data_IF_204502243460
#
_entry.id   IF_204502243460
#
_cell.length_a   1.000
_cell.length_b   1.000
_cell.length_c   1.000
_cell.angle_alpha   90.00
_cell.angle_beta   90.00
_cell.angle_gamma   90.00
#
_symmetry.space_group_name_H-M   'P 1'
#
loop_
_entity.id
_entity.type
_entity.pdbx_description
1 polymer ?
#
# COMPACT_ATOMS: atom_id res chain seq x y z
N UNK A 1 22.92 -18.75 12.68
CA UNK A 1 21.09 -17.94 12.92
C UNK A 1 21.12 -17.14 11.67
N UNK A 2 19.37 -16.75 11.04
CA UNK A 2 18.97 -16.54 10.07
C UNK A 2 19.44 -14.59 9.88
N UNK A 3 20.06 -14.10 8.94
CA UNK A 3 19.70 -13.01 9.46
C UNK A 3 18.52 -11.86 9.22
N UNK A 4 17.59 -12.47 7.82
CA UNK A 4 16.41 -12.08 7.70
C UNK A 4 14.97 -13.17 8.24
N UNK A 5 14.30 -12.42 8.60
CA UNK A 5 13.12 -13.43 8.88
C UNK A 5 11.91 -12.75 8.06
N UNK A 6 11.57 -13.12 6.81
CA UNK A 6 10.18 -13.63 6.26
C UNK A 6 9.37 -13.49 6.98
N UNK A 7 7.66 -12.46 6.95
CA UNK A 7 6.65 -12.99 7.72
C UNK A 7 5.73 -12.48 7.15
N UNK A 8 4.91 -14.01 6.66
CA UNK A 8 3.83 -14.27 5.75
C UNK A 8 2.25 -14.65 6.77
N UNK A 9 1.95 -13.23 7.14
CA UNK A 9 0.30 -13.76 7.30
C UNK A 9 -0.40 -14.18 6.45
N UNK A 10 -1.27 -15.29 6.49
CA UNK A 10 -1.84 -16.19 5.31
C UNK A 10 -3.49 -16.56 6.08
N UNK A 11 -4.46 -15.87 5.54
CA UNK A 11 -5.83 -15.81 5.87
C UNK A 11 -6.52 -16.47 4.22
N UNK A 12 -7.16 -17.65 3.92
CA UNK A 12 -7.38 -18.26 3.20
C UNK A 12 -7.20 -17.78 1.61
N UNK A 13 -5.39 -17.61 1.63
CA UNK A 13 -4.43 -17.28 0.76
C UNK A 13 -4.12 -18.64 -0.15
N UNK A 14 -4.67 -19.75 0.27
CA UNK A 14 -3.60 -21.03 -0.27
C UNK A 14 -3.49 -21.09 -1.90
N UNK A 15 -4.30 -20.44 -2.87
CA UNK A 15 -4.18 -20.21 -4.00
C UNK A 15 -2.56 -19.75 -4.51
N UNK A 16 -2.62 -18.74 -3.37
CA UNK A 16 -1.16 -17.52 -3.80
C UNK A 16 -0.03 -18.12 -3.12
N UNK A 17 -0.33 -18.43 -1.95
CA UNK A 17 0.68 -18.50 -0.99
C UNK A 17 2.29 -19.39 -1.13
N UNK A 18 2.30 -20.31 -1.79
CA UNK A 18 3.37 -21.01 -2.88
C UNK A 18 4.25 -20.29 -3.73
N UNK A 19 3.52 -19.30 -4.57
CA UNK A 19 4.35 -18.32 -5.28
C UNK A 19 4.91 -17.05 -4.21
N UNK A 20 4.37 -17.12 -3.32
CA UNK A 20 4.89 -15.77 -2.07
C UNK A 20 6.03 -16.73 -1.35
N UNK A 21 5.82 -17.68 -0.99
CA UNK A 21 7.26 -18.63 -0.21
C UNK A 21 8.46 -18.63 -1.57
N UNK A 22 7.98 -19.55 -2.51
CA UNK A 22 8.81 -19.52 -4.15
C UNK A 22 9.78 -18.35 -3.98
N UNK A 23 8.88 -17.14 -4.30
CA UNK A 23 9.65 -16.14 -4.37
C UNK A 23 10.99 -15.69 -3.15
N UNK A 24 10.75 -15.86 -2.26
CA UNK A 24 11.52 -16.35 -1.32
C UNK A 24 12.43 -17.03 -1.05
N UNK A 25 12.59 -18.39 -1.65
CA UNK A 25 13.16 -18.86 -1.65
C UNK A 25 14.15 -19.07 -2.57
N UNK A 26 14.00 -18.01 -3.60
CA UNK A 26 14.61 -17.79 -4.85
C UNK A 26 15.61 -16.94 -4.65
N UNK A 27 15.55 -15.66 -3.52
CA UNK A 27 16.73 -14.84 -3.12
C UNK A 27 18.34 -15.00 -2.86
N UNK A 28 18.74 -14.32 -3.89
CA UNK A 28 20.19 -14.44 -3.73
C UNK A 28 20.52 -14.66 -2.66
N UNK A 29 20.24 -13.41 -1.67
CA UNK A 29 20.54 -13.70 -0.21
C UNK A 29 19.86 -15.13 0.60
N UNK A 30 20.74 -15.96 1.35
CA UNK A 30 20.18 -17.34 1.41
C UNK A 30 20.30 -17.50 3.08
N UNK A 31 20.61 -16.90 3.60
CA UNK A 31 20.76 -16.18 5.10
C UNK A 31 19.53 -16.09 5.86
N UNK A 32 18.14 -16.54 5.35
CA UNK A 32 17.15 -16.29 5.94
C UNK A 32 16.17 -16.97 6.11
N UNK A 33 14.64 -17.24 7.18
CA UNK A 33 13.99 -17.66 7.49
C UNK A 33 12.81 -17.35 6.55
N UNK A 34 11.63 -18.43 6.86
CA UNK A 34 10.37 -18.05 6.62
C UNK A 34 9.57 -18.27 7.74
N UNK A 35 8.35 -17.21 8.07
CA UNK A 35 7.56 -18.05 8.76
C UNK A 35 6.43 -17.39 8.47
N UNK A 36 5.47 -18.77 7.92
CA UNK A 36 3.99 -18.22 7.78
C UNK A 36 3.00 -18.34 8.89
N UNK A 37 2.24 -17.24 9.02
CA UNK A 37 1.55 -17.18 9.95
C UNK A 37 -0.47 -18.17 9.08
N UNK A 38 -0.70 -18.63 9.77
CA UNK A 38 -2.19 -18.89 9.32
C UNK A 38 -3.02 -18.37 10.50
N UNK A 39 -3.65 -17.31 10.22
CA UNK A 39 -4.64 -16.47 11.06
C UNK A 39 -5.75 -16.97 11.12
N UNK A 40 -6.13 -18.25 11.11
CA UNK A 40 -7.23 -19.27 11.15
C UNK A 40 -8.05 -19.24 9.97
N UNK A 41 -7.22 -19.55 9.08
CA UNK A 41 -7.84 -20.20 7.93
C UNK A 41 -8.87 -21.36 7.90
N UNK A 42 -10.49 -20.96 7.24
CA UNK A 42 -11.13 -21.82 6.81
C UNK A 42 -11.91 -22.64 5.81
N UNK A 43 -11.00 -21.94 4.93
CA UNK A 43 -11.09 -22.56 3.50
C UNK A 43 -10.47 -23.82 3.10
N UNK A 44 -10.86 -24.64 2.46
CA UNK A 44 -10.42 -26.63 2.42
C UNK A 44 -8.62 -26.12 1.25
N UNK A 45 -8.76 -25.42 0.66
CA UNK A 45 -7.33 -24.90 -0.37
C UNK A 45 -6.59 -24.61 0.69
N UNK A 46 -6.55 -23.26 1.46
CA UNK A 46 -5.38 -23.22 2.47
C UNK A 46 -4.78 -24.39 3.68
N UNK A 47 -6.14 -24.70 3.85
CA UNK A 47 -5.76 -25.83 5.12
C UNK A 47 -5.10 -27.14 4.17
N UNK A 48 -5.36 -27.71 3.65
CA UNK A 48 -4.85 -28.02 2.28
C UNK A 48 -3.12 -28.23 1.79
N UNK A 49 -2.77 -27.01 1.45
CA UNK A 49 -2.05 -26.26 1.04
C UNK A 49 -0.59 -26.28 2.50
N UNK A 50 -1.09 -25.93 3.48
CA UNK A 50 -0.66 -25.74 4.59
C UNK A 50 -0.42 -27.03 5.54
N UNK A 51 -1.21 -27.89 5.40
CA UNK A 51 -1.01 -29.20 6.07
C UNK A 51 -0.15 -30.22 5.08
N UNK A 52 -0.03 -29.93 4.10
CA UNK A 52 0.47 -31.32 3.13
C UNK A 52 1.62 -30.71 2.61
N UNK A 53 2.21 -29.35 2.52
CA UNK A 53 3.13 -29.12 1.80
C UNK A 53 4.48 -28.44 2.65
N UNK A 54 5.54 -29.29 2.74
CA UNK A 54 6.63 -28.66 3.07
C UNK A 54 7.83 -28.17 2.33
N UNK A 55 8.29 -26.58 2.91
CA UNK A 55 9.05 -25.61 2.13
C UNK A 55 10.69 -25.89 2.83
N UNK A 56 11.32 -25.37 2.54
CA UNK A 56 12.72 -25.48 3.05
C UNK A 56 12.96 -24.27 3.83
N UNK A 57 13.41 -23.82 5.00
CA UNK A 57 13.51 -22.89 6.21
C UNK A 57 12.46 -22.63 5.89
N UNK A 58 11.10 -23.03 6.22
CA UNK A 58 9.98 -22.42 6.24
C UNK A 58 9.56 -23.16 7.53
N UNK A 59 8.77 -22.62 8.35
CA UNK A 59 7.66 -22.79 9.35
C UNK A 59 6.37 -22.06 9.66
N UNK A 60 5.62 -22.95 9.77
CA UNK A 60 4.18 -22.30 10.13
C UNK A 60 3.75 -22.27 11.60
N UNK A 61 2.84 -20.91 12.02
CA UNK A 61 2.46 -21.12 13.27
C UNK A 61 0.84 -20.78 13.00
N UNK A 62 0.25 -20.94 14.06
CA UNK A 62 -1.22 -21.35 13.74
C UNK A 62 -1.97 -20.58 15.01
N UNK A 63 -2.64 -19.27 14.51
CA UNK A 63 -3.70 -18.70 15.44
C UNK A 63 -4.77 -18.43 15.06
N UNK A 64 -6.08 -18.09 16.01
CA UNK A 64 -7.12 -17.81 15.84
C UNK A 64 -7.09 -17.02 15.10
N UNK A 65 -8.07 -16.51 14.07
CA UNK A 65 -8.36 -15.44 13.46
C UNK A 65 -8.41 -13.92 14.20
N UNK A 66 -7.58 -13.28 14.34
CA UNK A 66 -7.08 -12.28 15.15
C UNK A 66 -6.41 -10.86 14.09
N UNK A 67 -7.06 -10.81 12.97
CA UNK A 67 -6.59 -9.93 11.69
C UNK A 67 -5.14 -10.07 11.26
N UNK A 68 -4.61 -8.99 10.03
CA UNK A 68 -3.24 -8.89 9.53
C UNK A 68 -2.31 -8.18 10.53
N UNK A 69 -2.55 -7.14 11.07
CA UNK A 69 -1.29 -6.80 12.08
C UNK A 69 -1.03 -7.62 13.38
N UNK A 70 -2.03 -8.45 14.11
CA UNK A 70 -2.11 -9.48 14.95
C UNK A 70 -0.97 -10.62 14.54
N UNK A 71 -1.41 -11.62 13.17
CA UNK A 71 0.02 -12.19 12.96
C UNK A 71 0.83 -12.02 12.15
N UNK A 72 1.03 -10.76 11.41
CA UNK A 72 2.11 -9.70 11.46
C UNK A 72 3.24 -9.81 12.89
N UNK A 73 2.68 -9.83 13.70
CA UNK A 73 2.95 -9.11 15.54
C UNK A 73 3.37 -10.45 15.89
N UNK A 74 2.91 -11.76 15.58
CA UNK A 74 2.89 -13.05 16.16
C UNK A 74 4.40 -13.87 15.30
N UNK A 75 4.28 -13.51 14.03
CA UNK A 75 5.34 -13.68 13.48
C UNK A 75 6.67 -13.07 13.52
N UNK A 76 6.70 -11.98 13.64
CA UNK A 76 7.87 -11.00 13.97
C UNK A 76 8.65 -11.77 15.30
N UNK A 77 7.10 -11.65 16.56
CA UNK A 77 7.72 -12.10 17.86
C UNK A 77 8.26 -13.48 17.97
N UNK A 78 8.15 -14.38 16.95
CA UNK A 78 8.70 -15.53 16.87
C UNK A 78 10.14 -15.77 16.14
N UNK A 79 10.48 -14.34 15.43
CA UNK A 79 11.45 -14.19 14.38
C UNK A 79 12.71 -13.79 14.95
N UNK A 80 13.76 -15.10 14.68
CA UNK A 80 15.11 -15.19 14.91
C UNK A 80 16.49 -14.20 14.22
N UNK A 81 15.36 -13.41 12.72
CA UNK A 81 16.42 -12.76 11.94
C UNK A 81 16.53 -11.16 12.48
N UNK A 82 17.91 -10.54 12.54
CA UNK A 82 17.59 -9.02 12.82
C UNK A 82 17.47 -8.40 12.11
N UNK A 83 17.03 -8.37 11.18
CA UNK A 83 15.69 -8.09 9.86
C UNK A 83 14.47 -8.32 9.59
N UNK A 84 13.22 -7.62 9.42
CA UNK A 84 12.38 -8.18 9.60
C UNK A 84 11.68 -7.49 7.90
N UNK A 85 11.09 -8.55 7.19
CA UNK A 85 10.50 -8.24 5.72
C UNK A 85 8.97 -8.77 5.91
N UNK A 86 7.85 -8.24 6.00
CA UNK A 86 6.73 -8.82 5.68
C UNK A 86 6.25 -8.83 4.51
N UNK A 87 5.51 -9.94 4.03
CA UNK A 87 5.64 -10.45 2.68
C UNK A 87 3.89 -10.52 2.76
N UNK A 88 2.62 -9.99 1.99
CA UNK A 88 1.49 -10.87 1.97
C UNK A 88 1.79 -12.21 0.92
N UNK A 89 0.75 -12.95 1.69
CA UNK A 89 1.23 -14.27 1.07
C UNK A 89 0.06 -14.45 -0.70
N UNK A 90 -0.27 -12.99 -1.49
CA UNK A 90 -0.55 -13.47 -2.38
C UNK A 90 0.89 -12.61 -3.37
N UNK A 91 1.33 -11.95 -2.88
CA UNK A 91 2.70 -11.15 -3.65
C UNK A 91 3.65 -11.89 -3.62
N UNK A 92 4.86 -11.29 -4.57
CA UNK A 92 6.11 -11.78 -4.52
C UNK A 92 7.22 -10.75 -4.45
N UNK A 93 8.23 -11.29 -4.46
CA UNK A 93 9.54 -10.13 -4.54
C UNK A 93 10.67 -11.00 -5.61
N UNK A 94 11.47 -9.84 -6.04
CA UNK A 94 12.59 -10.02 -6.93
C UNK A 94 13.70 -10.83 -6.34
N UNK A 95 14.15 -11.76 -7.00
CA UNK A 95 15.28 -12.51 -6.38
C UNK A 95 16.85 -11.36 -5.25
N UNK A 96 16.34 -11.02 -6.55
CA UNK A 96 18.08 -9.57 -5.77
C UNK A 96 17.78 -8.62 -4.34
N UNK A 97 15.87 -8.42 -3.94
CA UNK A 97 15.90 -7.44 -2.97
C UNK A 97 16.08 -7.94 -1.58
N UNK A 98 16.31 -9.22 -0.73
CA UNK A 98 16.97 -8.78 0.40
C UNK A 98 18.30 -8.04 0.38
N UNK A 99 19.05 -9.42 -0.89
CA UNK A 99 20.23 -9.19 -0.47
C UNK A 99 20.63 -7.33 -0.76
N UNK A 100 20.14 -6.58 -1.41
CA UNK A 100 20.55 -5.18 -2.05
C UNK A 100 19.73 -4.58 -0.84
N UNK A 101 18.55 -4.78 -0.15
CA UNK A 101 18.15 -3.91 0.98
C UNK A 101 19.25 -4.32 2.35
N UNK A 102 19.73 -5.45 2.67
CA UNK A 102 20.80 -5.47 3.48
C UNK A 102 21.87 -4.77 3.02
N UNK A 103 22.40 -4.75 1.99
CA UNK A 103 23.66 -3.87 1.47
C UNK A 103 23.35 -2.68 1.73
N UNK A 104 22.02 -1.86 1.85
CA UNK A 104 21.87 -0.46 2.53
C UNK A 104 21.72 -0.56 3.97
N UNK A 105 20.77 -0.91 4.47
CA UNK A 105 21.31 -1.21 5.83
C UNK A 105 22.61 -1.82 6.67
N UNK A 106 23.26 -2.32 6.14
CA UNK A 106 24.55 -2.35 6.29
C UNK A 106 25.95 -0.79 5.91
N UNK A 107 25.55 -0.39 4.96
CA UNK A 107 26.36 0.73 4.64
C UNK A 107 25.44 2.07 5.40
N UNK A 108 24.53 2.15 5.43
CA UNK A 108 24.19 3.49 6.34
C UNK A 108 23.14 2.68 7.38
N UNK A 109 23.55 2.93 8.42
CA UNK A 109 23.12 2.19 9.85
C UNK A 109 21.49 3.25 10.83
N UNK A 110 21.95 4.57 10.05
CA UNK A 110 20.92 5.58 10.52
C UNK A 110 19.55 5.31 9.83
N UNK A 111 19.53 4.44 8.61
CA UNK A 111 18.57 4.22 7.57
C UNK A 111 18.15 2.61 8.68
N UNK A 112 16.85 3.46 8.66
CA UNK A 112 16.07 1.71 9.55
C UNK A 112 14.62 1.23 8.85
N UNK A 113 14.41 2.09 7.77
CA UNK A 113 13.61 1.41 6.79
C UNK A 113 14.34 1.69 4.98
N UNK A 114 14.05 -0.08 4.66
CA UNK A 114 14.31 -0.11 3.21
C UNK A 114 13.55 -0.65 2.82
N UNK A 115 12.53 0.13 1.17
CA UNK A 115 11.72 -0.47 0.45
C UNK A 115 12.54 0.06 -0.71
N UNK A 116 11.29 -0.75 -1.98
CA UNK A 116 11.81 -0.29 -3.48
C UNK A 116 10.63 0.52 -4.04
N UNK A 117 10.65 0.21 -5.33
CA UNK A 117 9.84 0.38 -6.71
C UNK A 117 8.89 -0.46 -6.39
N UNK A 118 7.57 -0.88 -7.19
CA UNK A 118 6.47 -1.87 -6.86
C UNK A 118 5.82 -2.02 -8.24
N UNK A 119 5.79 -3.17 -9.12
CA UNK A 119 5.48 -3.86 -10.28
C UNK A 119 3.82 -4.48 -9.70
N UNK A 120 3.08 -4.13 -10.52
CA UNK A 120 1.62 -4.83 -10.21
C UNK A 120 1.61 -5.83 -10.83
N UNK A 121 0.80 -7.02 -10.85
CA UNK A 121 0.45 -8.25 -11.43
C UNK A 121 -0.86 -8.97 -11.51
N UNK A 122 -1.32 -9.47 -12.27
CA UNK A 122 -3.23 -10.41 -12.18
C UNK A 122 -3.90 -9.09 -12.76
N UNK A 123 -4.81 -8.51 -12.31
CA UNK A 123 -5.78 -8.10 -12.89
C UNK A 123 -5.59 -6.96 -13.79
N UNK A 124 -4.56 -5.85 -13.24
CA UNK A 124 -4.32 -4.36 -13.10
C UNK A 124 -2.55 -4.93 -13.68
N UNK A 125 -1.60 -4.77 -14.67
CA UNK A 125 -0.34 -4.97 -14.59
C UNK A 125 0.16 -3.45 -15.20
N UNK A 126 1.22 -4.08 -14.77
CA UNK A 126 2.53 -2.24 -15.15
C UNK A 126 2.67 -1.87 -13.57
N UNK A 127 3.54 -0.76 -13.75
CA UNK A 127 4.41 0.06 -12.39
C UNK A 127 3.12 0.33 -11.44
N UNK A 128 3.58 0.24 -9.99
CA UNK A 128 3.32 1.33 -8.79
C UNK A 128 3.19 2.15 -8.94
N UNK A 129 2.95 3.58 -9.45
CA UNK A 129 3.26 5.00 -9.54
C UNK A 129 2.82 5.48 -7.56
N UNK A 130 3.77 4.89 -7.18
CA UNK A 130 4.04 5.59 -6.20
C UNK A 130 4.73 6.68 -5.54
N UNK A 131 4.37 7.79 -5.15
CA UNK A 131 5.11 9.04 -4.63
C UNK A 131 5.94 8.49 -4.38
N UNK A 132 7.77 9.45 -4.31
CA UNK A 132 9.06 9.26 -3.83
C UNK A 132 8.71 9.27 -2.37
N UNK A 133 9.13 8.88 -1.59
CA UNK A 133 9.62 8.59 -0.14
C UNK A 133 9.86 10.52 0.37
N UNK A 134 9.30 11.17 0.98
CA UNK A 134 9.57 12.46 1.47
C UNK A 134 8.42 12.53 2.76
N UNK A 135 9.24 12.91 4.01
CA UNK A 135 8.18 13.54 4.97
C UNK A 135 6.70 14.41 4.93
N UNK A 136 7.05 15.03 4.25
CA UNK A 136 5.42 15.57 3.75
C UNK A 136 4.73 14.74 2.28
N UNK A 137 5.12 13.52 2.09
CA UNK A 137 4.45 12.76 1.32
C UNK A 137 3.40 11.57 2.53
N UNK A 138 4.17 11.16 3.62
CA UNK A 138 4.20 10.30 4.63
C UNK A 138 3.61 10.84 5.48
N UNK A 139 3.55 12.35 5.74
CA UNK A 139 2.45 13.15 6.70
C UNK A 139 0.50 13.37 5.74
N UNK A 140 0.76 13.33 4.38
CA UNK A 140 -0.30 13.50 3.99
C UNK A 140 -1.14 12.09 3.49
N UNK A 141 0.07 10.88 3.53
CA UNK A 141 -0.93 9.42 3.37
C UNK A 141 0.20 8.50 3.03
N UNK A 142 0.30 7.48 3.00
CA UNK A 142 0.84 6.21 2.58
C UNK A 142 1.54 6.19 1.39
N UNK A 143 3.23 6.57 1.66
CA UNK A 143 4.13 6.17 0.20
C UNK A 143 4.47 5.02 0.61
N UNK A 144 4.70 4.10 1.45
CA UNK A 144 5.56 3.21 1.69
C UNK A 144 4.68 1.82 1.63
N UNK A 145 4.66 0.39 0.52
CA UNK A 145 3.89 -0.49 1.26
C UNK A 145 4.66 -1.30 2.42
N UNK A 146 3.78 -2.55 2.96
CA UNK A 146 4.31 -3.16 3.68
C UNK A 146 5.53 -3.95 3.54
N UNK A 147 5.92 -4.18 2.53
CA UNK A 147 7.13 -4.98 1.86
C UNK A 147 8.02 -4.45 2.32
N UNK A 148 8.43 -3.73 3.45
CA UNK A 148 9.55 -2.88 3.45
C UNK A 148 10.92 -3.56 4.22
N UNK A 149 11.53 -3.39 4.32
CA UNK A 149 12.93 -4.30 5.33
C UNK A 149 13.28 -3.43 6.36
N UNK A 150 13.27 -3.72 7.37
CA UNK A 150 13.57 -3.01 8.52
C UNK A 150 14.24 -3.74 9.59
N UNK A 151 14.97 -3.13 10.61
CA UNK A 151 15.30 -3.83 12.23
C UNK A 151 14.12 -3.91 12.81
N UNK A 152 14.61 -5.65 13.65
CA UNK A 152 13.39 -6.58 14.26
C UNK A 152 13.59 -5.45 15.86
N UNK A 153 14.47 -4.74 16.33
CA UNK A 153 14.75 -3.96 17.31
C UNK A 153 14.17 -2.72 17.18
N UNK A 154 13.97 -1.75 15.91
CA UNK A 154 13.04 -1.07 16.14
C UNK A 154 11.56 -1.20 15.92
N UNK A 155 10.91 -2.53 15.39
CA UNK A 155 10.15 -2.89 15.47
C UNK A 155 9.58 -3.35 17.45
N UNK A 156 10.31 -3.53 18.15
CA UNK A 156 10.32 -3.64 19.49
C UNK A 156 10.23 -2.49 19.98
N UNK A 157 10.89 -1.32 19.84
CA UNK A 157 11.18 -0.09 20.34
C UNK A 157 9.79 0.71 20.16
N UNK A 158 9.29 0.59 18.94
CA UNK A 158 8.29 1.54 18.62
C UNK A 158 6.35 0.32 19.53
N UNK A 159 6.47 -0.17 19.77
CA UNK A 159 5.58 -1.44 19.89
C UNK A 159 4.91 -2.50 19.10
N UNK A 160 5.55 -2.44 18.17
CA UNK A 160 5.04 -3.07 16.71
C UNK A 160 3.95 -2.73 16.29
N UNK A 161 3.47 -3.35 15.03
CA UNK A 161 1.87 -2.84 14.96
C UNK A 161 0.14 -3.04 15.92
N UNK A 162 -0.30 -2.01 15.19
CA UNK A 162 -1.02 -1.99 16.29
C UNK A 162 -2.25 -2.89 16.33
N UNK A 163 -2.94 -3.72 16.88
CA UNK A 163 -3.92 -4.64 16.62
C UNK A 163 -4.90 -4.51 16.38
N UNK A 164 -5.11 -3.11 16.87
CA UNK A 164 -6.72 -2.64 16.35
C UNK A 164 -6.79 -2.22 14.98
N UNK A 165 -6.31 -1.73 14.48
CA UNK A 165 -5.70 -1.47 13.23
C UNK A 165 -6.29 -2.70 11.80
N UNK A 166 -7.98 -3.22 12.33
CA UNK A 166 -8.21 -4.57 11.02
C UNK A 166 -8.95 -3.85 9.87
N UNK A 167 -8.67 -2.85 9.74
CA UNK A 167 -9.11 -2.31 8.22
C UNK A 167 -8.90 -1.78 7.29
N UNK A 168 -7.15 -2.28 7.36
CA UNK A 168 -6.40 -1.81 6.57
C UNK A 168 -5.40 -0.62 6.95
N UNK A 169 -4.34 -0.23 6.40
CA UNK A 169 -3.15 0.95 6.32
C UNK A 169 -2.79 0.83 7.85
N UNK A 170 -2.83 -0.61 8.60
CA UNK A 170 -1.61 -1.11 9.50
C UNK A 170 -0.29 -0.38 9.30
N UNK A 171 0.22 -1.09 8.16
CA UNK A 171 1.36 -0.67 7.69
C UNK A 171 1.93 1.18 8.05
N UNK A 172 0.63 1.94 7.76
CA UNK A 172 0.89 3.53 7.35
C UNK A 172 1.14 3.85 8.91
N UNK A 173 0.32 3.08 10.12
CA UNK A 173 0.12 3.23 11.28
C UNK A 173 1.90 3.40 12.11
N UNK A 174 2.03 2.57 11.13
CA UNK A 174 3.66 1.59 11.79
C UNK A 174 4.73 2.61 11.25
N UNK A 175 4.52 2.52 10.05
CA UNK A 175 5.61 3.64 9.35
C UNK A 175 5.87 5.25 10.49
N UNK A 176 4.34 5.66 10.53
CA UNK A 176 4.30 6.83 11.49
C UNK A 176 5.17 6.65 12.71
N UNK A 177 4.59 5.57 13.33
CA UNK A 177 5.38 5.18 14.45
C UNK A 177 7.11 5.26 14.55
N UNK A 178 7.56 4.62 13.65
CA UNK A 178 9.00 4.44 13.39
C UNK A 178 9.42 5.86 12.59
N UNK A 179 8.95 6.41 12.01
CA UNK A 179 9.46 7.80 11.74
C UNK A 179 9.47 8.97 12.81
N UNK A 180 7.92 8.68 13.93
CA UNK A 180 8.41 9.32 15.21
C UNK A 180 9.58 9.14 15.70
N UNK A 181 10.56 8.30 15.54
CA UNK A 181 11.71 8.19 16.32
C UNK A 181 12.82 8.28 15.44
N UNK A 182 13.17 9.32 14.47
CA UNK A 182 13.70 9.79 13.72
C UNK A 182 14.29 8.67 12.87
N UNK A 183 13.50 7.61 12.28
CA UNK A 183 14.44 6.59 11.98
C UNK A 183 14.38 6.51 10.18
N UNK A 184 14.87 6.96 9.36
CA UNK A 184 15.50 7.35 8.11
C UNK A 184 15.10 6.20 7.13
N UNK A 185 14.10 6.60 5.88
CA UNK A 185 13.34 5.46 4.77
C UNK A 185 15.02 5.77 3.84
N UNK A 186 15.06 5.12 3.32
CA UNK A 186 15.88 4.60 1.53
C UNK A 186 14.82 3.94 0.79
N UNK A 187 14.63 4.64 -0.26
CA UNK A 187 13.80 3.78 -1.86
C UNK A 187 15.13 3.18 -2.49
N UNK A 188 15.10 2.06 -2.70
CA UNK A 188 15.63 1.38 -3.61
C UNK A 188 14.79 1.75 -5.44
N UNK A 189 16.12 2.48 -6.00
CA UNK A 189 15.09 2.90 -7.45
C UNK A 189 15.23 1.56 -8.65
N UNK A 190 14.65 0.57 -8.19
CA UNK A 190 14.56 -0.69 -8.69
C UNK A 190 13.05 -1.05 -8.76
N UNK A 191 12.12 -1.75 -9.39
CA UNK A 191 11.13 -2.54 -9.35
C UNK A 191 11.37 -4.07 -8.63
N UNK A 192 11.28 -4.19 -7.46
CA UNK A 192 11.77 -5.25 -6.71
C UNK A 192 10.85 -6.23 -6.02
N UNK A 193 9.36 -5.54 -5.54
CA UNK A 193 8.27 -5.79 -5.36
C UNK A 193 7.29 -6.17 -6.27
N UNK A 194 6.23 -7.03 -6.54
CA UNK A 194 5.33 -7.56 -7.38
C UNK A 194 4.09 -7.35 -6.43
N UNK A 195 2.89 -6.70 -6.76
CA UNK A 195 2.22 -6.07 -6.00
C UNK A 195 0.93 -7.24 -6.91
N UNK A 196 0.45 -8.00 -6.00
CA UNK A 196 -0.95 -8.82 -7.15
C UNK A 196 -2.48 -8.15 -7.09
N UNK A 197 -2.91 -7.48 -7.86
CA UNK A 197 -3.88 -6.85 -7.82
C UNK A 197 -5.60 -7.66 -8.34
N UNK A 198 -5.87 -7.41 -7.47
CA UNK A 198 -7.25 -8.42 -7.45
C UNK A 198 -8.75 -7.50 -6.70
N UNK A 199 -9.62 -7.78 -7.92
CA UNK A 199 -10.99 -7.04 -7.42
C UNK A 199 -11.55 -7.32 -6.25
N UNK A 200 -11.60 -7.85 -5.52
CA UNK A 200 -12.25 -8.44 -4.02
C UNK A 200 -10.91 -8.12 -3.05
N UNK A 201 -9.78 -7.74 -3.51
CA UNK A 201 -8.79 -7.69 -2.05
C UNK A 201 -9.39 -6.65 -0.96
N UNK A 202 -8.94 -6.89 -0.29
CA UNK A 202 -8.99 -5.92 1.26
C UNK A 202 -9.23 -4.69 0.70
N UNK A 203 -7.81 -4.48 0.18
CA UNK A 203 -7.48 -2.65 0.04
C UNK A 203 -8.85 -2.18 -1.16
N UNK A 204 -8.93 -3.34 -2.09
CA UNK A 204 -10.07 -2.50 -2.95
C UNK A 204 -11.84 -2.12 -2.18
N UNK A 205 -11.91 -3.08 -1.32
CA UNK A 205 -13.13 -2.76 -0.59
C UNK A 205 -12.57 -1.76 0.87
N UNK A 206 -11.55 -1.15 1.30
CA UNK A 206 -11.59 -0.58 2.17
C UNK A 206 -11.48 0.97 1.24
N UNK A 207 -10.69 1.25 0.48
CA UNK A 207 -11.40 2.00 -0.81
C UNK A 207 -12.94 2.30 -0.65
N UNK A 208 -13.14 1.55 -1.33
CA UNK A 208 -14.77 1.53 -1.64
C UNK A 208 -15.65 2.33 -0.71
N UNK A 209 -15.15 1.97 0.83
CA UNK A 209 -16.34 2.65 1.69
C UNK A 209 -15.79 3.57 2.46
N UNK A 210 -16.13 4.76 2.06
CA UNK A 210 -15.07 6.51 2.62
C UNK A 210 -15.61 6.28 4.14
N UNK A 211 -16.31 5.76 4.71
CA UNK A 211 -16.42 6.60 6.03
C UNK A 211 -15.49 5.35 7.12
N UNK A 212 -15.74 3.67 6.09
CA UNK A 212 -13.92 3.10 6.95
C UNK A 212 -12.89 3.75 6.55
N UNK A 213 -12.56 4.66 5.37
CA UNK A 213 -11.45 5.51 4.86
C UNK A 213 -11.20 5.92 5.86
N UNK A 214 -12.37 7.55 6.38
CA UNK A 214 -12.16 8.47 7.29
C UNK A 214 -12.03 7.98 8.62
N UNK A 215 -12.59 6.87 9.05
CA UNK A 215 -12.83 6.45 10.78
C UNK A 215 -10.87 6.33 11.04
N UNK A 216 -10.27 5.20 9.56
CA UNK A 216 -9.35 4.65 9.58
C UNK A 216 -7.93 5.61 9.52
N UNK A 217 -8.59 6.69 8.81
CA UNK A 217 -7.61 7.67 9.26
C UNK A 217 -7.49 8.56 10.02
N UNK A 218 -8.47 8.71 10.83
CA UNK A 218 -8.97 10.10 11.88
C UNK A 218 -8.35 9.19 13.29
N UNK A 219 -7.98 7.50 13.23
CA UNK A 219 -7.38 6.63 13.92
C UNK A 219 -6.00 6.93 13.77
N UNK A 220 -5.71 6.52 12.63
CA UNK A 220 -4.15 6.89 13.03
C UNK A 220 -3.66 8.39 12.96
N UNK A 221 -4.56 9.37 12.70
CA UNK A 221 -4.27 10.61 13.64
C UNK A 221 -4.08 10.72 15.00
N UNK A 222 -4.93 9.95 15.68
CA UNK A 222 -5.40 9.79 17.06
C UNK A 222 -4.17 9.05 17.94
N UNK A 223 -3.73 7.56 17.40
CA UNK A 223 -2.72 7.26 17.80
C UNK A 223 -1.90 8.16 17.49
N UNK A 224 -1.05 8.60 16.63
CA UNK A 224 0.05 9.43 16.70
C UNK A 224 0.19 10.81 16.60
N UNK A 225 -0.83 11.12 17.20
CA UNK A 225 -0.95 12.77 17.53
C UNK A 225 0.37 13.83 17.63
N UNK A 226 1.11 13.38 18.38
CA UNK A 226 2.35 14.18 18.77
C UNK A 226 3.27 13.88 17.24
N UNK A 227 3.28 13.24 16.23
CA UNK A 227 3.72 13.39 15.10
C UNK A 227 3.12 14.30 13.87
N UNK A 228 1.96 14.10 14.09
CA UNK A 228 0.73 14.69 13.20
C UNK A 228 1.22 16.51 13.93
N UNK A 229 0.82 16.57 14.86
CA UNK A 229 1.26 18.01 15.42
C UNK A 229 2.39 18.69 15.24
N UNK A 230 3.43 17.65 15.26
CA UNK A 230 4.67 18.23 14.92
C UNK A 230 5.17 18.74 13.43
N UNK A 231 4.70 18.74 12.69
CA UNK A 231 4.14 18.93 11.56
C UNK A 231 3.21 19.56 10.63
N UNK A 232 2.29 20.02 11.69
CA UNK A 232 1.25 20.29 11.38
C UNK A 232 1.32 21.62 10.05
N UNK A 233 2.13 22.27 9.94
CA UNK A 233 2.19 23.16 8.62
C UNK A 233 2.60 22.40 7.73
N UNK A 234 2.58 21.03 7.65
CA UNK A 234 2.77 20.36 5.87
C UNK A 234 1.14 19.99 5.97
N UNK A 235 0.39 19.45 6.99
CA UNK A 235 -1.38 19.35 6.55
C UNK A 235 -1.56 20.71 6.23
N UNK A 236 -1.47 21.75 6.63
CA UNK A 236 -2.19 23.40 6.67
C UNK A 236 -1.95 23.60 4.87
N UNK A 237 -0.33 23.29 4.63
CA UNK A 237 -0.15 23.68 3.19
C UNK A 237 -0.35 23.04 2.40
N UNK A 238 -0.95 21.76 2.41
CA UNK A 238 -1.35 21.17 1.39
C UNK A 238 -3.30 21.44 1.26
N UNK A 239 -3.53 21.35 2.57
CA UNK A 239 -5.33 22.05 2.81
C UNK A 239 -5.26 23.11 1.39
N UNK A 240 -4.17 24.35 1.60
CA UNK A 240 -4.57 25.88 1.20
C UNK A 240 -4.26 25.34 -0.19
N UNK A 241 -3.25 24.58 -0.42
CA UNK A 241 -3.18 23.79 -1.85
C UNK A 241 -4.18 23.55 -2.30
N UNK A 242 -4.72 22.54 -1.89
CA UNK A 242 -6.26 21.95 -2.19
C UNK A 242 -7.09 22.96 -3.04
N UNK A 243 -7.36 24.00 -1.79
CA UNK A 243 -7.99 25.60 -2.25
C UNK A 243 -7.95 26.41 -3.39
N UNK A 244 -6.64 26.22 -3.46
CA UNK A 244 -5.72 26.96 -4.91
C UNK A 244 -6.26 26.01 -6.30
N UNK A 245 -5.97 25.13 -5.98
CA UNK A 245 -6.33 23.94 -6.99
C UNK A 245 -7.85 24.11 -7.19
N UNK A 246 -8.86 23.79 -6.66
CA UNK A 246 -10.00 23.87 -6.77
C UNK A 246 -10.40 25.01 -7.45
N UNK A 247 -10.01 26.20 -7.03
CA UNK A 247 -10.39 28.04 -7.40
C UNK A 247 -9.98 27.78 -9.14
N UNK A 248 -8.56 27.21 -9.00
CA UNK A 248 -8.23 27.25 -10.31
C UNK A 248 -9.06 26.31 -11.08
N UNK A 249 -9.50 25.27 -10.93
CA UNK A 249 -10.37 24.13 -11.89
C UNK A 249 -11.75 25.14 -12.05
N UNK A 250 -11.86 25.68 -11.07
CA UNK A 250 -13.63 26.55 -11.66
C UNK A 250 -13.50 27.61 -11.98
N UNK A 251 -12.48 28.43 -12.36
CA UNK A 251 -12.02 29.39 -12.88
C UNK A 251 -11.82 28.70 -14.48
N UNK A 252 -11.60 28.05 -14.62
CA UNK A 252 -11.43 27.04 -15.88
C UNK A 252 -12.63 26.77 -16.31
N UNK A 253 -13.33 25.80 -15.44
CA UNK A 253 -14.97 25.48 -16.18
C UNK A 253 -15.65 26.77 -16.54
N UNK A 254 -15.41 27.77 -15.75
CA UNK A 254 -16.03 29.15 -16.20
C UNK A 254 -16.09 29.86 -17.34
N UNK A 255 -14.25 29.54 -17.77
CA UNK A 255 -13.79 29.63 -19.14
C UNK A 255 -14.02 29.38 -20.00
N UNK A 256 -14.73 28.02 -20.08
CA UNK A 256 -14.81 26.96 -20.81
C UNK A 256 -16.41 26.77 -21.18
N UNK A 257 -17.30 27.35 -19.79
CA UNK A 257 -18.40 27.34 -20.43
C UNK A 257 -18.86 29.05 -20.64
N UNK A 258 -18.27 29.99 -20.90
CA UNK A 258 -18.67 31.41 -21.42
C UNK A 258 -19.00 31.21 -23.03
N UNK A 259 -18.29 30.42 -23.82
CA UNK A 259 -18.36 30.46 -24.93
C UNK A 259 -19.96 29.19 -25.32
N UNK A 260 -20.21 28.55 -24.61
CA UNK A 260 -20.79 27.36 -24.36
C UNK A 260 -22.54 28.42 -24.61
N UNK A 261 -22.16 28.97 -23.42
CA UNK A 261 -23.51 29.88 -22.93
C UNK A 261 -23.58 30.95 -24.12
N UNK A 262 -22.92 31.37 -24.47
CA UNK A 262 -22.80 32.46 -25.43
C UNK A 262 -23.44 32.00 -26.91
N UNK A 263 -23.20 30.87 -27.46
CA UNK A 263 -23.63 29.97 -28.54
C UNK A 263 -24.83 29.46 -27.85
N UNK A 264 -25.47 29.10 -27.07
CA UNK A 264 -26.63 28.78 -26.40
C UNK A 264 -27.83 30.12 -26.69
N UNK A 265 -27.20 31.31 -26.23
CA UNK A 265 -28.44 32.64 -26.44
C UNK A 265 -27.77 32.95 -27.60
N UNK A 266 -27.53 32.68 -28.58
CA UNK A 266 -27.23 32.70 -30.16
C UNK A 266 -28.35 32.16 -30.90
N UNK A 267 -27.97 30.73 -30.36
CA UNK A 267 -28.95 29.93 -30.52
C UNK A 267 -30.72 30.09 -30.49
N UNK A 268 -30.84 30.77 -28.93
CA UNK A 268 -32.19 30.73 -28.49
C UNK A 268 -32.86 32.31 -29.40
N UNK A 269 -31.82 32.91 -30.21
CA UNK A 269 -32.55 34.23 -30.73
C UNK A 269 -32.77 33.32 -32.31
N UNK A 270 -32.03 32.72 -32.93
CA UNK A 270 -32.14 32.73 -34.37
C UNK A 270 -32.52 31.30 -34.35
N UNK A 271 -34.13 31.08 -34.89
CA UNK A 271 -34.92 30.04 -35.22
C UNK A 271 -34.54 29.19 -36.22
N UNK A 272 -34.40 29.67 -37.01
CA UNK A 272 -34.03 29.17 -38.47
C UNK A 272 -32.69 28.25 -38.15
N UNK A 273 -31.44 28.93 -37.84
CA UNK A 273 -30.34 28.49 -37.13
C UNK A 273 -30.22 27.08 -36.80
N UNK A 274 -31.25 27.25 -35.13
CA UNK A 274 -31.42 26.33 -34.33
C UNK A 274 -32.78 24.48 -35.24
N UNK A 275 -33.92 25.23 -36.26
CA UNK A 275 -34.14 23.68 -36.82
C UNK A 275 -33.02 23.50 -38.21
N UNK A 276 -32.01 24.45 -38.35
CA UNK A 276 -30.97 23.64 -39.13
C UNK A 276 -30.29 22.59 -38.85
N UNK A 277 -29.32 23.21 -37.25
CA UNK A 277 -29.07 22.00 -36.63
C UNK A 277 -29.17 20.90 -36.49
N UNK A 278 -30.74 21.44 -36.04
CA UNK A 278 -31.27 20.16 -35.53
C UNK A 278 -32.25 19.02 -36.79
N UNK A 279 -31.75 19.82 -38.01
CA UNK A 279 -31.93 18.70 -39.08
C UNK A 279 -30.43 18.23 -39.33
N UNK A 280 -29.17 18.66 -39.26
CA UNK A 280 -28.13 17.52 -39.32
C UNK A 280 -28.04 16.86 -38.46
N UNK A 281 -28.26 17.21 -37.06
CA UNK A 281 -28.19 15.95 -35.98
C UNK A 281 -29.37 14.87 -36.38
N UNK A 282 -30.64 15.25 -36.71
CA UNK A 282 -31.42 13.91 -37.18
C UNK A 282 -30.76 13.00 -38.37
N UNK A 283 -29.86 13.84 -39.71
CA UNK A 283 -29.17 13.63 -40.31
C UNK A 283 -27.92 12.12 -39.96
N UNK A 284 -27.67 12.99 -39.04
CA UNK A 284 -26.62 11.61 -38.37
C UNK A 284 -26.53 11.05 -37.85
N UNK A 285 -27.34 10.90 -36.60
CA UNK A 285 -27.92 10.02 -35.72
C UNK A 285 -28.78 8.77 -36.37
N UNK A 286 -29.67 9.34 -37.94
CA UNK A 286 -30.52 8.78 -38.14
C UNK A 286 -29.67 7.45 -39.62
N UNK A 287 -28.66 7.30 -39.38
CA UNK A 287 -27.58 6.50 -40.42
C UNK A 287 -27.47 5.81 -38.73
#
# INVERSE_FOLDING_TARGET
>A
MATVSVIIPCYNSGEFINEAIQSVLDQTCKDLEIIVIDDGSNDNVTINVLNNSRWERTRILRQENMGLPAARNTGIRAAVGEFILPLDADDRIDPSYVEKALAVMHRQPNIGIVYCKAMRFGEIEGPWHLPPFSLQAMVIGNVIFCTALYRKCDWEKVGGYRETMRHGLEDYDFWIKMLSKDIEVYQIDEYLFNYRSQKNSLITKFWSNKEVVISTYAEIFRNNIDFFAQHADIIYRRFFSFSDEIQHLNDEIQRLRKPIDMAAKIFSKAPTLRRWVKSIFRYMIGK
#
